data_IF_360064540689
#
_entry.id   IF_360064540689
#
_cell.length_a   1.000
_cell.length_b   1.000
_cell.length_c   1.000
_cell.angle_alpha   90.00
_cell.angle_beta   90.00
_cell.angle_gamma   90.00
#
_symmetry.space_group_name_H-M   'P 1'
#
loop_
_entity.id
_entity.type
_entity.pdbx_description
1 polymer ?
#
# COMPACT_ATOMS: atom_id res chain seq x y z
N UNK A 1 10.18 30.43 17.56
CA UNK A 1 10.73 31.47 17.83
C UNK A 1 10.89 32.63 16.69
N UNK A 2 10.90 34.04 16.69
CA UNK A 2 10.78 34.46 15.83
C UNK A 2 11.46 33.96 13.83
N UNK A 3 13.06 33.89 14.72
CA UNK A 3 13.95 33.14 13.92
C UNK A 3 13.45 31.96 13.28
N UNK A 4 12.42 31.26 13.72
CA UNK A 4 12.12 29.93 12.77
C UNK A 4 10.76 29.98 11.54
N UNK A 5 10.54 31.63 11.60
CA UNK A 5 9.27 32.31 10.71
C UNK A 5 9.92 31.39 9.66
N UNK A 6 9.29 31.10 8.57
CA UNK A 6 9.86 30.70 7.40
C UNK A 6 9.49 32.35 6.14
N UNK A 7 10.21 32.91 5.30
CA UNK A 7 10.61 34.32 5.17
C UNK A 7 9.91 33.54 3.75
N UNK A 8 10.34 32.57 3.08
CA UNK A 8 10.38 32.42 1.60
C UNK A 8 9.19 31.73 0.79
N UNK A 9 9.18 32.58 -0.44
CA UNK A 9 7.78 32.20 -0.77
C UNK A 9 7.37 30.69 -1.61
N UNK A 10 6.15 30.51 -1.32
CA UNK A 10 6.04 28.88 -1.47
C UNK A 10 4.88 28.44 -2.50
N UNK A 11 5.18 27.17 -3.31
CA UNK A 11 4.05 27.21 -4.12
C UNK A 11 3.98 28.61 -5.08
N UNK A 12 4.92 29.14 -6.17
CA UNK A 12 5.46 29.57 -6.89
C UNK A 12 5.25 29.51 -8.01
N UNK A 13 5.28 28.41 -8.68
CA UNK A 13 5.00 27.86 -9.61
C UNK A 13 3.09 27.95 -9.92
N UNK A 14 3.37 28.91 -11.02
CA UNK A 14 2.07 29.31 -11.67
C UNK A 14 0.73 27.61 -11.56
N UNK A 15 1.34 26.62 -11.60
CA UNK A 15 -0.01 25.56 -10.87
C UNK A 15 -0.42 25.61 -9.66
N UNK A 16 0.10 26.37 -8.92
CA UNK A 16 -0.85 26.12 -7.65
C UNK A 16 -1.80 27.76 -7.46
N UNK A 17 -1.56 28.43 -8.67
CA UNK A 17 -2.52 29.72 -8.24
C UNK A 17 -3.35 29.90 -9.58
N UNK A 18 -3.39 28.90 -9.96
CA UNK A 18 -4.61 28.98 -11.25
C UNK A 18 -5.96 28.31 -11.44
N UNK A 19 -6.30 27.44 -10.42
CA UNK A 19 -7.23 26.46 -10.62
C UNK A 19 -7.62 26.83 -8.77
N UNK A 20 -8.88 27.93 -8.39
CA UNK A 20 -8.73 28.01 -6.83
C UNK A 20 -10.27 28.11 -6.62
N UNK A 21 -10.84 28.43 -8.08
CA UNK A 21 -12.89 27.64 -7.92
C UNK A 21 -12.91 25.85 -7.74
N UNK A 22 -13.84 25.23 -7.15
CA UNK A 22 -13.99 23.87 -7.35
C UNK A 22 -14.25 23.68 -8.94
N UNK A 23 -14.73 24.60 -10.06
CA UNK A 23 -14.90 24.46 -11.55
C UNK A 23 -13.88 24.47 -12.17
N UNK A 24 -12.63 24.73 -11.81
CA UNK A 24 -11.60 25.07 -12.37
C UNK A 24 -10.85 24.16 -12.04
N UNK A 25 -10.92 23.56 -10.72
CA UNK A 25 -9.92 22.17 -10.07
C UNK A 25 -10.90 21.52 -11.12
N UNK A 26 -12.03 21.16 -11.10
CA UNK A 26 -12.88 19.76 -11.46
C UNK A 26 -12.37 19.73 -13.25
N UNK A 27 -12.30 21.10 -13.78
CA UNK A 27 -11.80 20.85 -15.33
C UNK A 27 -10.31 20.95 -15.21
N UNK A 28 -9.35 20.92 -14.52
CA UNK A 28 -8.05 20.63 -14.28
C UNK A 28 -7.43 19.19 -14.26
N UNK A 29 -8.32 18.48 -13.13
CA UNK A 29 -8.61 17.13 -13.13
C UNK A 29 -8.96 15.61 -13.84
N UNK A 30 -10.28 16.90 -14.33
CA UNK A 30 -10.72 15.92 -15.71
C UNK A 30 -9.58 15.84 -17.04
N UNK A 31 -8.83 17.13 -16.93
CA UNK A 31 -8.16 17.26 -18.76
C UNK A 31 -6.80 16.37 -18.31
N UNK A 32 -6.56 16.46 -16.88
CA UNK A 32 -5.39 15.43 -16.63
C UNK A 32 -5.87 13.83 -17.00
N UNK A 33 -7.00 13.45 -16.39
CA UNK A 33 -7.27 12.35 -16.44
C UNK A 33 -7.94 11.89 -18.15
N UNK A 34 -7.75 12.49 -18.32
CA UNK A 34 -8.60 12.50 -20.29
C UNK A 34 -6.97 12.17 -20.93
N UNK A 35 -5.89 12.29 -20.26
CA UNK A 35 -4.70 12.32 -20.92
C UNK A 35 -4.01 10.47 -20.76
N UNK A 36 -4.58 9.99 -19.74
CA UNK A 36 -4.12 8.68 -19.12
C UNK A 36 -5.51 7.66 -19.61
N UNK A 37 -4.60 6.59 -20.04
CA UNK A 37 -5.10 5.43 -20.96
C UNK A 37 -5.81 4.44 -19.62
N UNK A 38 -6.81 4.30 -18.83
CA UNK A 38 -7.48 3.16 -17.63
C UNK A 38 -8.42 2.40 -17.59
N UNK A 39 -8.64 1.74 -16.99
CA UNK A 39 -9.42 0.03 -17.16
C UNK A 39 -11.09 0.63 -17.79
N UNK A 40 -11.57 2.10 -17.31
CA UNK A 40 -12.62 2.26 -17.86
C UNK A 40 -12.99 2.61 -19.03
N UNK A 41 -11.74 2.59 -20.04
CA UNK A 41 -11.72 2.63 -21.88
C UNK A 41 -11.71 1.33 -22.08
N UNK A 42 -10.56 0.48 -22.06
CA UNK A 42 -10.06 -0.56 -22.81
C UNK A 42 -9.02 -1.92 -21.50
N UNK A 43 -9.39 -2.81 -22.15
CA UNK A 43 -8.59 -3.76 -21.26
C UNK A 43 -7.06 -3.03 -21.39
N UNK A 44 -6.21 -3.23 -20.18
CA UNK A 44 -4.89 -3.32 -19.94
C UNK A 44 -4.08 -4.28 -20.07
N UNK A 45 -3.68 -5.24 -20.93
CA UNK A 45 -2.81 -6.67 -20.77
C UNK A 45 -1.52 -6.31 -19.75
N UNK A 46 -1.07 -5.59 -19.09
CA UNK A 46 -0.04 -5.67 -18.36
C UNK A 46 0.72 -7.21 -17.75
N UNK A 47 1.08 -7.98 -18.15
CA UNK A 47 1.91 -9.01 -17.63
C UNK A 47 2.08 -9.08 -15.90
N UNK A 48 2.12 -10.01 -15.25
CA UNK A 48 2.25 -9.62 -13.83
C UNK A 48 1.83 -8.93 -12.56
N UNK A 49 0.72 -7.80 -13.44
CA UNK A 49 0.26 -7.05 -12.99
C UNK A 49 -1.24 -6.85 -12.58
N UNK A 50 -1.77 -8.47 -12.52
CA UNK A 50 -3.00 -8.44 -12.65
C UNK A 50 -4.17 -7.45 -12.79
N UNK A 51 -4.55 -6.58 -13.84
CA UNK A 51 -5.19 -5.66 -14.14
C UNK A 51 -6.66 -6.63 -14.54
N UNK A 52 -7.44 -6.26 -13.20
CA UNK A 52 -8.91 -7.23 -13.22
C UNK A 52 -9.80 -6.18 -12.65
N UNK A 53 -10.39 -6.67 -12.42
CA UNK A 53 -11.68 -5.58 -12.09
C UNK A 53 -11.81 -4.82 -10.57
N UNK A 54 -11.89 -3.69 -10.15
CA UNK A 54 -11.91 -2.84 -8.99
C UNK A 54 -13.48 -2.84 -9.09
N UNK A 55 -14.74 -2.94 -8.46
CA UNK A 55 -15.74 -3.59 -8.19
C UNK A 55 -15.81 -2.16 -7.69
N UNK A 56 -17.02 -1.12 -8.14
CA UNK A 56 -17.75 -0.56 -7.05
C UNK A 56 -17.98 -0.34 -5.42
N UNK A 57 -18.46 -1.63 -5.47
CA UNK A 57 -18.86 -2.30 -4.20
C UNK A 57 -18.06 -2.47 -3.08
N UNK A 58 -16.52 -2.45 -3.78
CA UNK A 58 -15.42 -2.66 -2.94
C UNK A 58 -14.35 -1.58 -2.47
N UNK A 59 -15.09 -0.53 -3.75
CA UNK A 59 -14.52 0.76 -2.97
C UNK A 59 -14.99 1.85 -2.15
N UNK A 60 -16.51 1.57 -2.13
CA UNK A 60 -16.95 2.41 -1.53
C UNK A 60 -16.99 2.34 0.06
N UNK A 61 -16.30 1.42 0.32
CA UNK A 61 -16.23 1.77 1.97
C UNK A 61 -14.68 2.35 2.52
N UNK A 62 -14.05 2.00 1.34
CA UNK A 62 -12.35 3.02 1.53
C UNK A 62 -12.69 4.67 2.11
N UNK A 63 -13.76 5.25 1.40
CA UNK A 63 -14.42 6.35 2.19
C UNK A 63 -15.00 6.92 3.21
N UNK A 64 -15.70 5.53 4.13
CA UNK A 64 -16.16 5.60 4.70
C UNK A 64 -15.55 6.40 6.04
N UNK A 65 -16.34 7.29 6.80
CA UNK A 65 -16.40 8.07 8.24
C UNK A 65 -15.17 6.57 9.29
N UNK A 66 -15.82 5.45 8.93
CA UNK A 66 -15.48 4.82 10.46
C UNK A 66 -14.17 4.23 9.53
N UNK A 67 -14.03 4.04 8.73
CA UNK A 67 -12.38 3.51 8.51
C UNK A 67 -11.72 4.98 7.61
N UNK A 68 -12.02 5.57 7.33
CA UNK A 68 -10.68 6.81 7.06
C UNK A 68 -10.70 7.85 8.01
N UNK A 69 -11.52 7.85 9.02
CA UNK A 69 -11.01 8.62 10.06
C UNK A 69 -10.83 8.79 11.29
N UNK A 70 -10.47 7.20 11.53
CA UNK A 70 -9.84 6.60 12.87
C UNK A 70 -7.99 7.03 12.53
N UNK A 71 -7.77 7.36 13.63
CA UNK A 71 -6.66 7.60 13.85
C UNK A 71 -5.01 6.00 14.28
N UNK A 72 -4.44 6.01 13.56
CA UNK A 72 -4.03 4.16 13.97
C UNK A 72 -3.38 3.89 15.03
N UNK A 73 -3.06 4.99 15.93
CA UNK A 73 -2.69 4.63 17.64
C UNK A 73 -3.42 4.86 18.20
N UNK A 74 -5.25 5.05 18.02
CA UNK A 74 -6.50 5.26 18.62
C UNK A 74 -6.08 4.09 19.93
N UNK A 75 -7.08 4.27 21.15
CA UNK A 75 -7.73 3.11 21.90
C UNK A 75 -8.15 2.13 21.11
N UNK A 76 -7.56 0.41 21.24
CA UNK A 76 -8.28 -0.69 20.49
C UNK A 76 -9.22 -0.95 20.60
N UNK A 77 -10.32 -0.39 21.85
CA UNK A 77 -11.87 -0.20 22.01
C UNK A 77 -12.58 0.71 20.68
N UNK A 78 -11.96 1.43 20.07
CA UNK A 78 -12.21 2.32 19.46
C UNK A 78 -12.10 1.53 17.83
N UNK A 79 -11.69 0.63 17.84
CA UNK A 79 -11.20 0.42 17.14
C UNK A 79 -11.31 -1.77 16.41
N UNK A 80 -12.40 -1.62 17.15
CA UNK A 80 -12.98 -2.86 17.02
C UNK A 80 -13.87 -3.48 15.92
N UNK A 81 -14.42 -2.53 15.21
CA UNK A 81 -14.69 -2.49 13.48
C UNK A 81 -13.17 -3.55 12.95
N UNK A 82 -12.26 -2.26 13.05
CA UNK A 82 -10.65 -2.80 12.09
C UNK A 82 -10.48 -4.37 12.61
N UNK A 83 -10.80 -4.72 14.06
CA UNK A 83 -9.86 -6.05 14.24
C UNK A 83 -10.98 -6.97 13.66
N UNK A 84 -12.48 -6.95 13.98
CA UNK A 84 -13.14 -7.81 13.33
C UNK A 84 -12.65 -7.93 11.98
N UNK A 85 -12.96 -7.26 11.22
CA UNK A 85 -12.51 -7.24 9.72
C UNK A 85 -10.92 -7.80 9.25
N UNK A 86 -9.74 -7.36 10.04
CA UNK A 86 -8.40 -8.10 10.02
C UNK A 86 -8.70 -9.72 10.24
N UNK A 87 -9.24 -9.84 11.03
CA UNK A 87 -9.28 -11.45 12.11
C UNK A 87 -10.04 -12.35 10.98
N UNK A 88 -10.57 -11.61 10.28
CA UNK A 88 -11.76 -12.24 9.32
C UNK A 88 -11.43 -12.65 7.58
N UNK A 89 -10.34 -11.33 7.10
CA UNK A 89 -9.55 -11.49 6.08
C UNK A 89 -8.43 -12.22 6.31
N UNK A 90 -7.93 -12.55 7.61
CA UNK A 90 -6.57 -13.27 8.18
C UNK A 90 -7.20 -14.59 8.14
N UNK A 91 -7.95 -15.20 8.32
CA UNK A 91 -8.88 -16.29 8.18
C UNK A 91 -8.72 -16.75 7.15
N UNK A 92 -9.70 -15.90 5.60
CA UNK A 92 -9.75 -16.09 4.10
C UNK A 92 -8.30 -16.50 3.85
N UNK A 93 -7.15 -15.56 4.00
CA UNK A 93 -6.01 -15.73 3.76
C UNK A 93 -5.19 -17.39 3.68
N UNK A 94 -5.19 -17.28 5.07
CA UNK A 94 -4.95 -18.59 5.92
C UNK A 94 -5.61 -19.77 4.77
N UNK A 95 -7.23 -20.04 4.95
CA UNK A 95 -7.17 -20.70 4.20
C UNK A 95 -6.90 -21.06 2.76
N UNK A 96 -7.00 -20.08 2.03
CA UNK A 96 -6.81 -20.01 0.62
C UNK A 96 -5.23 -20.62 0.54
N UNK A 97 -4.08 -20.12 1.49
CA UNK A 97 -2.64 -19.91 1.30
C UNK A 97 -2.32 -21.88 1.80
N UNK A 98 -2.81 -21.98 2.86
CA UNK A 98 -2.72 -23.07 3.66
C UNK A 98 -1.31 -22.76 5.08
N UNK A 99 -1.12 -21.50 5.01
CA UNK A 99 -0.51 -21.16 5.85
C UNK A 99 -0.89 -20.87 7.54
N UNK A 100 -0.37 -20.86 8.78
CA UNK A 100 -1.22 -21.24 9.66
C UNK A 100 -1.08 -19.37 10.52
N UNK A 101 -0.52 -18.64 9.66
CA UNK A 101 -0.90 -17.29 10.57
C UNK A 101 -0.34 -16.07 8.99
N UNK A 102 -0.96 -14.90 9.40
CA UNK A 102 -0.76 -13.98 8.54
C UNK A 102 -0.54 -12.76 9.00
N UNK A 103 0.70 -12.10 8.41
CA UNK A 103 1.02 -10.67 9.16
C UNK A 103 -0.07 -9.45 8.08
N UNK A 104 -0.41 -8.36 8.61
CA UNK A 104 -1.32 -7.45 7.93
C UNK A 104 -0.44 -6.08 7.22
N UNK A 105 1.08 -6.10 7.87
CA UNK A 105 1.72 -5.34 8.23
C UNK A 105 2.37 -4.25 6.98
N UNK A 106 3.02 -5.56 6.57
CA UNK A 106 3.17 -5.11 5.20
C UNK A 106 2.56 -4.25 4.02
N UNK A 107 2.98 -3.22 3.40
CA UNK A 107 1.75 -2.50 2.77
C UNK A 107 2.31 -2.09 0.93
N UNK A 108 3.55 -3.61 0.94
CA UNK A 108 3.53 -3.78 -0.63
C UNK A 108 3.85 -5.55 -0.55
N UNK A 109 4.25 -5.61 -1.69
CA UNK A 109 4.62 -6.93 -1.96
C UNK A 109 6.72 -7.55 -1.63
N UNK A 110 7.29 -6.35 -2.06
CA UNK A 110 8.41 -6.21 -1.62
C UNK A 110 8.68 -5.84 -0.11
N UNK A 111 7.67 -5.08 0.74
CA UNK A 111 7.77 -5.01 2.44
C UNK A 111 7.55 -6.69 2.54
N UNK A 112 6.81 -7.47 1.90
CA UNK A 112 6.36 -8.48 2.37
C UNK A 112 7.12 -9.91 2.45
N UNK A 113 8.34 -9.72 1.18
CA UNK A 113 9.38 -10.35 0.81
C UNK A 113 10.33 -10.04 1.79
N UNK A 114 11.03 -8.53 2.17
CA UNK A 114 11.82 -8.41 2.79
C UNK A 114 11.28 -8.78 5.03
N UNK A 115 10.33 -8.98 5.14
CA UNK A 115 9.54 -9.46 6.12
C UNK A 115 9.88 -10.55 6.05
N UNK A 116 9.50 -11.82 5.51
CA UNK A 116 9.66 -12.53 5.30
C UNK A 116 11.16 -13.26 5.90
N UNK A 117 11.96 -12.38 4.42
CA UNK A 117 13.39 -12.83 5.03
C UNK A 117 13.55 -12.70 6.19
N UNK A 118 13.19 -11.66 6.75
CA UNK A 118 13.65 -11.49 8.35
C UNK A 118 13.17 -12.18 9.26
N UNK A 119 11.79 -13.09 9.49
CA UNK A 119 11.31 -14.09 9.84
C UNK A 119 12.30 -15.24 9.94
N UNK A 120 12.19 -15.49 8.81
CA UNK A 120 13.44 -16.77 8.38
C UNK A 120 14.89 -16.55 9.12
N UNK A 121 15.48 -15.60 9.09
CA UNK A 121 16.62 -14.95 9.40
C UNK A 121 16.63 -15.39 11.14
N UNK A 122 15.39 -14.53 11.69
CA UNK A 122 15.03 -14.79 13.15
C UNK A 122 14.69 -16.03 13.54
N UNK A 123 14.79 -16.72 12.64
CA UNK A 123 14.08 -18.03 13.05
C UNK A 123 15.45 -18.85 12.87
N UNK A 124 16.65 -18.44 11.95
CA UNK A 124 17.53 -18.95 12.32
C UNK A 124 18.50 -19.03 13.46
N UNK A 125 18.57 -17.50 13.34
CA UNK A 125 19.10 -16.63 15.12
C UNK A 125 18.31 -17.81 16.30
N UNK A 126 17.33 -17.91 16.02
CA UNK A 126 16.91 -18.91 17.11
C UNK A 126 17.52 -20.37 17.85
N UNK A 127 18.05 -20.89 16.70
CA UNK A 127 18.27 -22.20 16.59
C UNK A 127 19.44 -22.14 16.36
N UNK A 128 20.57 -20.73 16.90
CA UNK A 128 21.79 -20.76 16.61
C UNK A 128 22.65 -21.30 15.42
N UNK A 129 21.36 -21.22 14.36
CA UNK A 129 21.95 -21.16 13.08
C UNK A 129 22.32 -20.22 11.81
N UNK A 130 22.79 -19.09 12.75
CA UNK A 130 22.78 -17.59 12.16
C UNK A 130 23.92 -17.45 11.14
N UNK A 131 25.10 -18.21 10.96
CA UNK A 131 25.81 -18.64 9.41
C UNK A 131 25.35 -19.37 8.15
N UNK A 132 23.42 -19.05 8.62
CA UNK A 132 23.24 -19.53 7.40
C UNK A 132 22.51 -18.03 6.62
N UNK A 133 23.36 -17.91 5.81
CA UNK A 133 22.80 -16.13 5.41
C UNK A 133 22.59 -16.02 4.13
N UNK A 134 22.80 -17.34 2.97
CA UNK A 134 23.02 -17.49 1.80
C UNK A 134 21.50 -17.66 1.51
N UNK A 135 20.94 -16.85 0.16
CA UNK A 135 19.57 -16.77 -0.67
C UNK A 135 19.70 -17.22 -1.57
N UNK A 136 19.21 -18.23 -2.18
CA UNK A 136 19.05 -18.76 -3.43
C UNK A 136 18.06 -18.14 -4.35
N UNK A 137 18.52 -17.44 -5.64
CA UNK A 137 17.69 -16.47 -6.03
C UNK A 137 17.45 -17.35 -7.50
N UNK A 138 16.54 -17.63 -8.35
CA UNK A 138 16.91 -18.07 -10.01
C UNK A 138 16.61 -16.42 -10.80
N UNK A 139 17.46 -16.75 -11.57
CA UNK A 139 17.41 -15.30 -12.46
C UNK A 139 16.30 -15.00 -12.98
N UNK A 140 15.25 -15.56 -12.86
CA UNK A 140 13.75 -15.09 -13.66
C UNK A 140 13.27 -15.02 -12.47
N UNK A 141 13.27 -14.87 -11.50
CA UNK A 141 12.86 -13.58 -10.17
C UNK A 141 12.22 -12.40 -10.82
N UNK A 142 11.42 -11.84 -9.93
CA UNK A 142 10.87 -10.43 -10.04
C UNK A 142 12.06 -9.99 -9.45
N UNK A 143 12.31 -8.23 -9.86
CA UNK A 143 13.64 -7.76 -9.29
C UNK A 143 13.55 -7.08 -7.94
N UNK A 144 12.09 -7.36 -7.44
CA UNK A 144 12.66 -7.06 -6.08
C UNK A 144 12.90 -8.28 -5.12
N UNK A 145 12.70 -9.31 -5.72
CA UNK A 145 13.73 -10.69 -5.22
C UNK A 145 14.88 -10.45 -4.73
N UNK A 146 15.98 -10.14 -5.65
CA UNK A 146 17.66 -10.16 -5.08
C UNK A 146 17.79 -8.81 -4.50
N UNK A 147 16.97 -7.59 -4.34
CA UNK A 147 16.62 -6.55 -3.74
C UNK A 147 16.16 -6.61 -2.36
N UNK A 148 15.36 -6.87 -2.06
CA UNK A 148 14.68 -7.35 -1.01
C UNK A 148 15.81 -8.48 -0.05
N UNK A 149 16.60 -9.75 -0.46
CA UNK A 149 17.52 -10.34 -0.16
C UNK A 149 19.33 -9.87 0.88
#
# INVERSE_FOLDING_TARGET
PAAMLRQDPILTHPVFNRYHSETEMMRYMHRLERKDLALNQAMIPLGSCTMKLNAAAEMIPITWPEFSELHPFCPPEQAAGYQQMIGQLSQWLVQLTGYDAVCMQPNSGAQGEYAGLLAIRRYHESRNEAGRHVCLIPSSAHGTNPASA
#
